data_IF_761832182951
#
_entry.id   IF_761832182951
#
_cell.length_a   1.000
_cell.length_b   1.000
_cell.length_c   1.000
_cell.angle_alpha   90.00
_cell.angle_beta   90.00
_cell.angle_gamma   90.00
#
_symmetry.space_group_name_H-M   'P 1'
#
loop_
_entity.id
_entity.type
_entity.pdbx_description
1 polymer ?
#
# COMPACT_ATOMS: atom_id res chain seq x y z
N UNK A 1 4.04 24.21 41.57
CA UNK A 1 4.80 24.44 42.83
C UNK A 1 6.31 25.37 42.04
N UNK A 2 6.58 26.21 42.11
CA UNK A 2 7.80 27.13 41.46
C UNK A 2 9.20 26.34 41.20
N UNK A 3 9.81 27.05 40.08
CA UNK A 3 9.58 27.65 39.37
C UNK A 3 11.15 28.11 38.63
N UNK A 4 11.01 29.06 38.01
CA UNK A 4 12.21 30.54 37.93
C UNK A 4 13.39 30.10 36.93
N UNK A 5 13.30 30.57 35.52
CA UNK A 5 13.85 31.51 35.15
C UNK A 5 15.67 32.20 36.14
N UNK A 6 16.33 32.67 35.21
CA UNK A 6 16.65 32.98 33.41
C UNK A 6 18.14 32.95 33.73
N UNK A 7 18.82 33.54 32.44
CA UNK A 7 20.39 34.86 32.36
C UNK A 7 21.52 34.06 31.44
N UNK A 8 22.53 34.08 30.79
CA UNK A 8 22.13 35.57 29.60
C UNK A 8 23.43 35.96 28.98
N UNK A 9 23.22 36.47 28.02
CA UNK A 9 24.06 37.48 27.03
C UNK A 9 25.21 36.59 26.55
N UNK A 10 25.23 37.00 24.96
CA UNK A 10 26.13 38.25 24.69
C UNK A 10 25.26 38.73 23.36
N UNK A 11 25.50 39.95 23.28
CA UNK A 11 24.57 40.72 21.81
C UNK A 11 25.83 41.13 21.10
N UNK A 12 25.50 40.42 19.35
CA UNK A 12 26.61 41.40 18.49
C UNK A 12 25.46 42.04 17.50
N UNK A 13 24.81 43.33 18.12
CA UNK A 13 24.27 44.29 17.16
C UNK A 13 25.37 44.77 15.75
N UNK A 14 24.75 44.91 14.84
CA UNK A 14 24.41 45.77 13.55
C UNK A 14 24.53 45.57 12.39
N UNK A 15 22.74 45.22 11.70
CA UNK A 15 23.03 45.56 10.52
C UNK A 15 21.39 45.76 10.25
N UNK A 16 20.91 46.18 10.86
CA UNK A 16 19.47 46.41 10.68
C UNK A 16 18.71 47.34 9.81
N UNK A 17 18.83 47.32 8.35
CA UNK A 17 18.33 47.86 7.64
C UNK A 17 18.14 47.45 5.91
N UNK A 18 19.30 46.50 5.58
CA UNK A 18 19.23 46.23 4.40
C UNK A 18 19.15 44.74 4.53
N UNK A 19 19.00 44.06 5.62
CA UNK A 19 19.04 42.59 6.07
C UNK A 19 17.09 42.58 6.19
N UNK A 20 16.38 43.42 6.29
CA UNK A 20 15.20 43.51 6.88
C UNK A 20 14.35 43.92 5.30
N UNK A 21 15.28 44.39 4.27
CA UNK A 21 14.93 44.43 2.96
C UNK A 21 14.73 43.46 2.29
N UNK A 22 16.01 42.82 2.22
CA UNK A 22 16.11 41.75 1.61
C UNK A 22 15.20 40.47 1.88
N UNK A 23 15.08 39.85 3.20
CA UNK A 23 13.95 39.19 3.68
C UNK A 23 12.37 39.57 3.63
N UNK A 24 12.28 40.87 3.77
CA UNK A 24 10.88 41.77 3.10
C UNK A 24 10.87 41.42 1.20
N UNK A 25 11.92 41.22 0.66
CA UNK A 25 12.05 41.20 -0.71
C UNK A 25 11.96 39.67 -0.71
N UNK A 26 12.67 38.56 -0.48
CA UNK A 26 12.69 37.46 -0.32
C UNK A 26 11.24 36.92 0.06
N UNK A 27 10.65 37.54 1.07
CA UNK A 27 8.92 37.19 1.42
C UNK A 27 7.94 37.63 0.52
N UNK A 28 8.46 38.69 -0.10
CA UNK A 28 7.72 39.14 -1.40
C UNK A 28 7.53 38.31 -2.55
N UNK A 29 8.83 37.87 -2.65
CA UNK A 29 9.01 36.72 -3.81
C UNK A 29 8.43 35.22 -3.51
N UNK A 30 8.88 35.09 -2.22
CA UNK A 30 8.01 33.89 -1.48
C UNK A 30 6.53 34.01 -1.51
N UNK A 31 5.86 35.50 -1.02
CA UNK A 31 4.04 35.25 -1.41
C UNK A 31 3.79 35.63 -2.76
N UNK A 32 4.78 35.91 -4.09
CA UNK A 32 4.43 36.09 -5.09
C UNK A 32 4.93 35.17 -6.38
N UNK A 33 5.42 33.87 -5.80
CA UNK A 33 5.47 32.44 -6.03
C UNK A 33 4.12 31.53 -5.37
N UNK A 34 4.16 31.63 -4.01
CA UNK A 34 2.79 31.43 -3.51
C UNK A 34 1.14 31.70 -4.05
N UNK A 35 1.65 33.07 -4.49
CA UNK A 35 0.52 33.94 -4.81
C UNK A 35 0.40 33.59 -6.56
N UNK A 36 1.56 33.66 -7.38
CA UNK A 36 1.58 32.92 -8.81
C UNK A 36 1.04 31.41 -8.87
N UNK A 37 1.45 30.34 -7.35
CA UNK A 37 1.37 28.78 -7.80
C UNK A 37 -0.50 29.16 -6.67
N UNK A 38 -0.88 29.91 -5.94
CA UNK A 38 -2.05 30.03 -5.46
C UNK A 38 -2.92 30.79 -7.05
N UNK A 39 -2.45 31.02 -7.36
CA UNK A 39 -3.39 31.69 -8.68
C UNK A 39 -3.44 30.61 -10.11
N UNK A 40 -2.37 30.15 -9.95
CA UNK A 40 -2.22 28.71 -11.37
C UNK A 40 -3.41 27.50 -10.72
N UNK A 41 -3.37 27.53 -9.11
CA UNK A 41 -4.07 26.66 -8.54
C UNK A 41 -5.42 27.19 -8.34
N UNK A 42 -5.61 28.42 -8.25
CA UNK A 42 -7.11 28.57 -8.58
C UNK A 42 -7.52 29.33 -9.97
N UNK A 43 -6.32 29.86 -11.09
CA UNK A 43 -6.46 29.47 -12.73
C UNK A 43 -7.39 28.07 -12.85
N UNK A 44 -6.35 26.80 -12.23
CA UNK A 44 -7.01 26.13 -12.55
C UNK A 44 -7.87 25.37 -11.94
N UNK A 45 -8.43 25.76 -10.43
CA UNK A 45 -9.90 25.18 -10.22
C UNK A 45 -10.62 26.28 -10.70
N UNK A 46 -10.41 27.35 -11.02
CA UNK A 46 -11.64 28.24 -11.88
C UNK A 46 -11.88 28.04 -13.51
N UNK A 47 -11.00 27.03 -13.73
CA UNK A 47 -10.88 26.19 -14.90
C UNK A 47 -11.84 25.11 -14.90
N UNK A 48 -11.53 24.18 -13.86
CA UNK A 48 -11.91 22.91 -13.43
C UNK A 48 -13.54 23.37 -12.64
N UNK A 49 -13.72 23.94 -11.98
CA UNK A 49 -14.64 25.18 -11.85
C UNK A 49 -15.57 25.83 -12.42
N UNK A 50 -15.23 26.07 -13.74
CA UNK A 50 -16.06 26.09 -14.97
C UNK A 50 -16.79 25.16 -14.88
N UNK A 51 -18.46 25.31 -14.39
CA UNK A 51 -19.66 24.29 -14.70
C UNK A 51 -19.01 23.99 -15.99
N UNK A 52 -18.72 24.52 -17.40
CA UNK A 52 -18.74 23.85 -18.17
C UNK A 52 -17.38 22.54 -18.51
N UNK A 53 -16.63 22.78 -17.49
CA UNK A 53 -15.93 20.98 -17.74
C UNK A 53 -16.52 20.36 -17.20
N UNK A 54 -17.10 20.44 -16.22
CA UNK A 54 -18.03 19.13 -15.27
C UNK A 54 -18.97 19.18 -15.99
N UNK A 55 -19.50 20.11 -16.59
CA UNK A 55 -21.21 19.87 -17.51
C UNK A 55 -20.44 19.55 -18.74
N UNK A 56 -19.12 19.35 -18.68
CA UNK A 56 -18.49 19.13 -20.53
C UNK A 56 -18.32 17.49 -20.65
N UNK A 57 -17.78 16.99 -21.54
CA UNK A 57 -17.36 15.58 -21.75
C UNK A 57 -16.52 15.68 -20.67
N UNK A 58 -15.41 16.02 -20.35
CA UNK A 58 -14.84 15.47 -19.61
C UNK A 58 -15.08 15.44 -18.03
N UNK A 59 -15.63 16.02 -17.48
CA UNK A 59 -16.83 15.91 -16.31
C UNK A 59 -17.47 14.99 -15.92
N UNK A 60 -18.31 14.45 -17.60
CA UNK A 60 -19.13 13.81 -17.52
C UNK A 60 -18.68 12.01 -17.75
N UNK A 61 -17.16 12.18 -18.30
CA UNK A 61 -16.13 10.70 -18.09
C UNK A 61 -16.08 10.67 -16.75
N UNK A 62 -15.41 11.76 -15.88
CA UNK A 62 -15.31 11.78 -14.44
C UNK A 62 -16.06 11.34 -13.51
N UNK A 63 -17.53 11.83 -13.56
CA UNK A 63 -18.57 11.05 -13.16
C UNK A 63 -18.94 9.48 -13.72
N UNK A 64 -18.66 9.35 -14.38
CA UNK A 64 -18.89 8.13 -14.82
C UNK A 64 -17.84 7.25 -14.17
N UNK A 65 -16.96 7.70 -14.10
CA UNK A 65 -15.52 6.53 -13.61
C UNK A 65 -15.70 6.14 -12.06
N UNK A 66 -15.98 7.56 -11.65
CA UNK A 66 -16.36 6.96 -10.07
C UNK A 66 -17.91 6.97 -9.73
N UNK A 67 -18.83 7.00 -10.34
CA UNK A 67 -20.23 6.13 -10.13
C UNK A 67 -20.13 4.62 -10.76
N UNK A 68 -19.08 3.73 -11.25
CA UNK A 68 -18.89 2.58 -11.86
C UNK A 68 -18.18 1.97 -10.45
N UNK A 69 -17.15 2.74 -9.92
CA UNK A 69 -16.34 2.71 -8.23
C UNK A 69 -17.56 2.39 -6.95
N UNK A 70 -18.25 3.45 -6.83
CA UNK A 70 -19.39 3.55 -6.01
C UNK A 70 -20.52 2.72 -6.18
N UNK A 71 -21.09 2.00 -7.11
CA UNK A 71 -21.40 1.16 -7.41
C UNK A 71 -21.81 -0.27 -7.37
N UNK A 72 -19.95 -0.31 -7.12
CA UNK A 72 -19.49 -1.72 -7.20
C UNK A 72 -19.37 -2.34 -5.62
N UNK A 73 -19.54 -1.40 -4.56
CA UNK A 73 -19.54 -1.85 -2.89
C UNK A 73 -21.07 -1.22 -2.21
N UNK A 74 -21.70 -2.84 -1.91
CA UNK A 74 -22.65 -2.79 -0.91
C UNK A 74 -23.79 -1.97 -0.70
N UNK A 75 -24.78 -2.38 -1.20
CA UNK A 75 -26.24 -1.71 -0.91
C UNK A 75 -25.83 -1.46 0.80
N UNK A 76 -25.55 -0.08 0.89
CA UNK A 76 -25.52 0.35 2.65
C UNK A 76 -24.70 1.55 2.73
N UNK A 77 -23.84 1.72 2.12
CA UNK A 77 -22.94 3.25 2.09
C UNK A 77 -23.70 4.14 1.51
N UNK A 78 -24.00 5.23 2.83
CA UNK A 78 -24.68 6.32 2.15
C UNK A 78 -24.03 7.22 1.10
N UNK A 79 -24.79 7.25 0.26
CA UNK A 79 -24.09 8.43 -1.24
C UNK A 79 -23.25 9.40 -0.53
N UNK A 80 -22.34 9.01 -0.50
CA UNK A 80 -20.62 10.37 -0.46
C UNK A 80 -20.97 10.47 -1.82
N UNK A 81 -21.21 11.83 -1.61
CA UNK A 81 -21.05 12.97 -3.26
C UNK A 81 -20.60 12.13 -3.91
N UNK A 82 -20.73 11.52 -5.46
CA UNK A 82 -19.73 11.26 -6.55
C UNK A 82 -19.21 12.66 -6.98
N UNK A 83 -19.83 13.53 -6.46
CA UNK A 83 -18.78 15.00 -6.55
C UNK A 83 -18.03 15.77 -6.03
N UNK A 84 -17.66 15.01 -4.75
CA UNK A 84 -17.03 14.93 -3.80
C UNK A 84 -15.82 14.24 -3.93
N UNK A 85 -15.80 12.82 -4.48
CA UNK A 85 -15.05 12.00 -4.39
C UNK A 85 -14.36 12.25 -5.82
N UNK A 86 -15.04 12.72 -6.88
CA UNK A 86 -14.36 13.25 -8.12
C UNK A 86 -13.50 14.27 -7.82
N UNK A 87 -14.24 15.01 -7.02
CA UNK A 87 -13.05 16.58 -6.42
C UNK A 87 -12.05 16.19 -6.11
N UNK A 88 -12.05 15.62 -4.98
CA UNK A 88 -10.74 14.60 -3.88
C UNK A 88 -9.95 13.85 -5.14
N UNK A 89 -10.52 13.41 -6.29
CA UNK A 89 -9.76 12.89 -7.20
C UNK A 89 -8.76 13.77 -7.53
N UNK A 90 -9.76 15.03 -8.46
CA UNK A 90 -9.16 16.19 -9.38
C UNK A 90 -7.83 16.84 -8.60
N UNK A 91 -8.09 17.06 -7.53
CA UNK A 91 -7.35 17.53 -6.26
C UNK A 91 -6.31 17.12 -6.10
N UNK A 92 -6.04 15.67 -5.74
CA UNK A 92 -5.13 14.47 -5.72
C UNK A 92 -3.89 14.57 -7.12
N UNK A 93 -4.40 14.11 -7.85
CA UNK A 93 -4.08 14.71 -9.51
C UNK A 93 -3.93 15.75 -10.02
N UNK A 94 -4.13 17.06 -9.29
CA UNK A 94 -3.86 17.82 -9.13
C UNK A 94 -2.16 18.60 -8.74
N UNK A 95 -2.16 18.25 -7.18
CA UNK A 95 -1.48 17.94 -6.67
C UNK A 95 -0.37 17.47 -7.10
N UNK A 96 -0.30 16.18 -7.75
CA UNK A 96 0.78 15.60 -8.12
C UNK A 96 0.97 15.96 -9.71
N UNK A 97 0.28 16.97 -10.20
CA UNK A 97 0.91 17.44 -11.38
C UNK A 97 2.23 18.12 -11.52
N UNK A 98 3.04 17.84 -12.38
CA UNK A 98 4.23 18.63 -12.76
C UNK A 98 4.33 18.51 -14.21
N UNK A 99 4.52 19.88 -14.65
CA UNK A 99 4.98 20.12 -16.15
C UNK A 99 6.05 19.27 -16.95
N UNK A 100 5.63 18.98 -18.02
CA UNK A 100 6.62 18.03 -19.13
C UNK A 100 7.41 18.56 -19.10
N UNK A 101 8.26 19.31 -19.13
CA UNK A 101 9.52 19.94 -19.18
C UNK A 101 10.24 19.64 -17.90
N UNK A 102 9.75 19.86 -16.96
CA UNK A 102 10.18 19.11 -15.51
C UNK A 102 10.16 17.46 -15.30
N UNK A 103 8.98 17.23 -15.72
CA UNK A 103 8.92 15.58 -16.11
C UNK A 103 10.12 14.85 -16.52
N UNK A 104 10.62 15.16 -17.89
CA UNK A 104 11.21 14.90 -18.72
C UNK A 104 12.99 15.18 -17.78
N UNK A 105 13.08 16.54 -17.32
CA UNK A 105 14.20 16.53 -16.44
C UNK A 105 14.57 15.60 -15.52
N UNK A 106 13.25 15.67 -14.46
CA UNK A 106 13.70 14.40 -13.78
C UNK A 106 13.70 13.44 -13.94
N UNK A 107 13.61 12.75 -15.00
CA UNK A 107 13.87 11.53 -15.36
C UNK A 107 15.14 11.37 -16.41
N UNK A 108 16.08 12.83 -16.59
CA UNK A 108 16.81 12.92 -17.66
C UNK A 108 17.29 12.75 -18.97
N UNK A 109 15.77 12.75 -19.66
CA UNK A 109 15.86 12.58 -21.07
C UNK A 109 15.54 13.40 -21.99
N UNK A 110 15.33 13.81 -23.13
CA UNK A 110 14.41 14.30 -24.18
C UNK A 110 13.30 13.50 -23.99
N UNK A 111 12.40 15.01 -24.43
CA UNK A 111 11.17 14.65 -25.32
C UNK A 111 11.02 13.29 -26.27
N UNK A 112 12.35 13.74 -27.78
CA UNK A 112 12.11 12.46 -28.48
C UNK A 112 12.95 10.74 -27.96
N UNK A 113 13.27 11.39 -26.32
CA UNK A 113 13.87 10.10 -26.16
C UNK A 113 12.65 9.03 -25.45
N UNK A 114 12.07 9.77 -24.62
CA UNK A 114 10.78 9.66 -24.06
C UNK A 114 10.22 8.83 -25.13
N UNK A 115 9.29 9.11 -25.80
CA UNK A 115 8.72 8.66 -26.98
C UNK A 115 9.10 7.60 -27.51
N UNK A 116 10.75 7.79 -27.52
CA UNK A 116 11.46 5.99 -28.18
C UNK A 116 11.41 4.94 -27.33
N UNK A 117 11.46 5.69 -26.15
CA UNK A 117 11.38 4.37 -24.80
C UNK A 117 9.77 3.62 -24.89
N UNK A 118 8.80 4.55 -24.13
CA UNK A 118 7.41 4.42 -24.59
C UNK A 118 7.53 3.76 -25.68
N UNK A 119 7.45 3.71 -26.87
CA UNK A 119 7.25 2.79 -28.26
C UNK A 119 8.66 1.44 -27.96
N UNK A 120 9.74 1.57 -27.26
CA UNK A 120 10.32 0.34 -26.82
C UNK A 120 9.38 -0.18 -25.80
N UNK A 121 9.20 -0.05 -25.08
CA UNK A 121 8.34 -0.44 -23.91
C UNK A 121 7.25 -1.36 -24.41
N UNK A 122 6.35 -0.62 -24.91
CA UNK A 122 5.48 -1.56 -25.78
C UNK A 122 5.75 -2.35 -26.74
N UNK A 123 6.59 -2.11 -28.13
CA UNK A 123 7.76 -3.54 -28.41
C UNK A 123 8.31 -4.64 -27.46
N UNK A 124 8.69 -4.11 -26.40
CA UNK A 124 9.30 -4.97 -25.66
C UNK A 124 7.84 -6.41 -25.12
N UNK A 125 6.82 -5.59 -24.77
CA UNK A 125 5.61 -6.25 -24.17
C UNK A 125 4.79 -7.24 -25.04
N UNK A 126 4.68 -6.74 -26.21
CA UNK A 126 4.80 -7.27 -27.45
C UNK A 126 5.44 -8.58 -28.01
N UNK A 127 6.26 -8.09 -28.12
CA UNK A 127 7.59 -9.50 -28.01
C UNK A 127 7.39 -10.75 -27.05
N UNK A 128 6.76 -10.40 -26.21
CA UNK A 128 6.84 -11.05 -24.77
C UNK A 128 5.46 -11.99 -25.03
N UNK A 129 4.50 -11.32 -24.87
CA UNK A 129 3.20 -11.66 -25.53
C UNK A 129 3.24 -12.81 -26.41
N UNK A 130 4.22 -12.56 -27.34
CA UNK A 130 4.27 -13.42 -28.87
C UNK A 130 5.15 -14.88 -28.04
N UNK A 131 6.07 -14.44 -27.90
CA UNK A 131 7.16 -15.76 -26.91
C UNK A 131 5.88 -16.63 -26.11
N UNK A 132 5.29 -15.95 -25.63
CA UNK A 132 4.58 -17.50 -24.48
C UNK A 132 2.91 -17.45 -25.32
N UNK A 133 3.21 -16.98 -26.53
CA UNK A 133 1.81 -17.61 -27.40
C UNK A 133 0.66 -17.17 -26.19
N UNK A 134 0.30 -15.83 -25.71
CA UNK A 134 -0.60 -15.17 -24.63
C UNK A 134 -1.38 -14.42 -26.25
N UNK A 135 -2.58 -14.32 -26.48
CA UNK A 135 -3.60 -13.54 -27.59
C UNK A 135 -3.06 -12.07 -27.06
N UNK A 136 -3.22 -11.30 -28.26
CA UNK A 136 -2.61 -10.00 -28.30
C UNK A 136 -4.11 -9.09 -28.88
N UNK A 137 -5.32 -9.04 -28.98
CA UNK A 137 -6.57 -8.86 -29.53
C UNK A 137 -6.61 -7.38 -28.90
N UNK A 138 -7.37 -7.87 -27.38
CA UNK A 138 -7.77 -6.82 -26.76
C UNK A 138 -7.38 -7.16 -25.50
N UNK A 139 -7.34 -5.99 -24.28
CA UNK A 139 -6.77 -6.12 -23.11
C UNK A 139 -7.44 -7.56 -22.37
N UNK A 140 -8.76 -7.50 -22.39
CA UNK A 140 -9.80 -8.48 -21.71
C UNK A 140 -9.34 -9.94 -22.09
N UNK A 141 -9.32 -9.90 -23.23
CA UNK A 141 -8.62 -11.72 -23.96
C UNK A 141 -7.59 -11.67 -23.70
N UNK A 142 -6.14 -10.78 -23.67
CA UNK A 142 -4.94 -11.14 -23.13
C UNK A 142 -4.76 -10.74 -21.97
N UNK A 143 -5.81 -10.72 -20.64
CA UNK A 143 -5.81 -10.88 -19.45
C UNK A 143 -6.31 -12.05 -19.11
N UNK A 144 -6.91 -12.67 -19.94
CA UNK A 144 -7.87 -14.42 -19.72
C UNK A 144 -6.60 -15.05 -19.98
N UNK A 145 -5.94 -15.09 -21.10
CA UNK A 145 -4.67 -15.93 -21.54
C UNK A 145 -3.63 -15.79 -20.81
N UNK A 146 -3.34 -14.89 -20.30
CA UNK A 146 -2.31 -14.83 -19.51
C UNK A 146 -2.52 -14.88 -18.25
N UNK A 147 -3.44 -15.13 -17.42
CA UNK A 147 -3.95 -16.03 -16.54
C UNK A 147 -3.86 -17.48 -16.66
N UNK A 148 -4.33 -17.87 -17.72
CA UNK A 148 -4.52 -19.02 -18.24
C UNK A 148 -2.87 -20.11 -18.10
N UNK A 149 -1.89 -19.24 -19.09
CA UNK A 149 -0.42 -19.20 -19.31
C UNK A 149 0.11 -19.44 -17.49
N UNK A 150 -0.16 -18.65 -17.16
CA UNK A 150 0.21 -18.11 -15.53
C UNK A 150 0.13 -19.29 -14.30
N UNK A 151 -1.45 -20.07 -14.71
CA UNK A 151 -1.78 -21.52 -13.94
C UNK A 151 -1.49 -22.23 -13.83
N UNK A 152 -0.45 -22.30 -15.37
CA UNK A 152 0.74 -23.66 -15.95
C UNK A 152 1.63 -23.61 -15.28
N UNK A 153 2.60 -22.19 -15.21
CA UNK A 153 3.84 -21.69 -14.80
C UNK A 153 4.16 -20.62 -14.13
N UNK A 154 3.32 -20.48 -12.86
CA UNK A 154 2.98 -19.46 -11.98
C UNK A 154 4.16 -18.00 -11.40
N UNK A 155 5.42 -19.54 -11.39
CA UNK A 155 6.94 -19.16 -11.10
C UNK A 155 7.54 -17.93 -12.52
N UNK A 156 7.14 -18.62 -13.32
CA UNK A 156 8.22 -17.46 -14.46
C UNK A 156 8.30 -16.27 -15.09
N UNK A 157 9.21 -15.62 -14.70
CA UNK A 157 9.47 -14.20 -14.65
C UNK A 157 9.04 -13.72 -15.98
N UNK A 158 9.12 -13.59 -16.94
CA UNK A 158 8.10 -13.05 -17.88
C UNK A 158 6.30 -13.09 -17.91
N UNK A 159 6.29 -14.14 -17.25
CA UNK A 159 4.63 -14.19 -17.50
C UNK A 159 4.22 -13.36 -16.15
N UNK A 160 5.12 -13.42 -14.68
CA UNK A 160 4.65 -12.23 -13.82
C UNK A 160 5.14 -10.79 -14.18
N UNK A 161 5.94 -10.60 -14.92
CA UNK A 161 6.20 -9.25 -15.17
C UNK A 161 5.16 -8.85 -16.60
N UNK A 162 4.96 -9.54 -17.54
CA UNK A 162 3.40 -9.55 -18.23
C UNK A 162 2.35 -9.21 -17.52
N UNK A 163 2.32 -9.70 -16.35
CA UNK A 163 1.06 -9.54 -15.60
C UNK A 163 1.04 -7.89 -14.70
N UNK A 164 2.07 -7.89 -14.68
CA UNK A 164 2.29 -6.25 -13.91
C UNK A 164 2.66 -5.32 -14.55
N UNK A 165 3.16 -5.55 -16.12
CA UNK A 165 2.46 -4.75 -16.87
C UNK A 165 1.12 -4.91 -17.95
N UNK A 166 0.26 -5.14 -17.25
CA UNK A 166 -0.88 -5.50 -17.64
C UNK A 166 -1.53 -4.38 -16.37
N UNK A 167 -1.80 -4.82 -15.00
CA UNK A 167 -2.15 -4.04 -13.72
C UNK A 167 -1.48 -2.80 -13.76
N UNK A 168 -0.63 -2.36 -14.10
CA UNK A 168 -0.17 -1.22 -14.26
C UNK A 168 -0.38 -0.49 -15.80
N UNK A 169 -1.30 -0.67 -16.38
CA UNK A 169 -1.62 0.23 -17.96
C UNK A 169 -2.12 1.13 -18.13
N UNK A 170 -1.55 2.24 -17.87
CA UNK A 170 -2.25 3.50 -17.85
C UNK A 170 -2.64 3.73 -19.65
N UNK A 171 -3.14 2.81 -20.31
CA UNK A 171 -3.41 2.77 -21.38
C UNK A 171 -2.56 2.65 -22.19
N UNK A 172 -1.39 2.47 -21.94
CA UNK A 172 -0.28 2.24 -23.46
C UNK A 172 -0.09 1.36 -23.96
N UNK A 173 -0.37 0.11 -23.39
CA UNK A 173 -0.42 -1.30 -23.67
C UNK A 173 -1.43 -0.96 -24.76
N UNK A 174 -2.89 -1.17 -24.27
CA UNK A 174 -4.45 -1.36 -24.51
C UNK A 174 -4.03 -0.05 -26.08
N UNK A 175 -5.34 -0.72 -26.62
CA UNK A 175 -5.37 -0.14 -27.86
C UNK A 175 -6.63 0.42 -28.11
N UNK A 176 -7.37 0.73 -27.06
CA UNK A 176 -8.71 1.52 -26.35
C UNK A 176 -8.26 2.75 -26.62
N UNK A 177 -8.73 3.62 -27.22
CA UNK A 177 -8.43 5.35 -27.35
C UNK A 177 -7.37 5.44 -27.71
N UNK A 178 -6.42 4.52 -28.68
CA UNK A 178 -4.98 4.91 -29.04
C UNK A 178 -4.46 6.33 -29.73
N UNK A 179 -5.90 6.32 -30.75
CA UNK A 179 -6.00 7.28 -31.88
C UNK A 179 -6.04 8.73 -31.21
N UNK A 180 -6.78 8.86 -29.76
CA UNK A 180 -7.33 9.61 -29.10
C UNK A 180 -5.80 10.74 -27.97
N UNK A 181 -4.89 9.63 -28.25
CA UNK A 181 -4.08 9.86 -27.60
C UNK A 181 -3.11 10.67 -28.43
N UNK A 182 -2.61 12.01 -27.23
CA UNK A 182 -1.13 13.13 -27.92
C UNK A 182 0.17 12.19 -27.50
N UNK A 183 1.14 12.48 -28.20
CA UNK A 183 1.97 11.97 -28.44
C UNK A 183 2.73 12.71 -26.65
N UNK A 184 2.37 13.60 -25.81
CA UNK A 184 2.93 13.83 -24.01
C UNK A 184 1.92 12.68 -23.62
N UNK A 185 0.95 12.63 -23.68
CA UNK A 185 0.00 11.66 -22.75
C UNK A 185 0.69 10.32 -22.94
N UNK A 186 1.22 10.01 -24.51
CA UNK A 186 2.20 8.31 -24.26
C UNK A 186 3.18 8.53 -23.35
N UNK A 187 4.15 9.71 -23.27
CA UNK A 187 5.20 10.15 -22.61
C UNK A 187 4.88 10.15 -20.58
N UNK A 188 3.82 10.81 -20.73
CA UNK A 188 3.07 10.90 -19.41
C UNK A 188 3.10 9.54 -18.95
N UNK A 189 1.74 8.69 -19.44
CA UNK A 189 1.51 7.15 -19.28
C UNK A 189 2.37 6.39 -19.34
N UNK A 190 3.62 6.37 -20.02
CA UNK A 190 4.87 5.77 -20.01
C UNK A 190 5.47 5.57 -18.63
N UNK A 191 5.81 6.97 -18.30
CA UNK A 191 6.47 7.17 -17.06
C UNK A 191 5.64 6.79 -15.20
N UNK A 192 4.49 7.06 -15.44
CA UNK A 192 3.41 6.65 -14.30
C UNK A 192 3.89 5.08 -14.54
N UNK A 193 2.93 4.32 -15.94
CA UNK A 193 3.13 2.68 -15.92
C UNK A 193 4.69 2.60 -15.46
N UNK A 194 6.06 3.20 -15.83
CA UNK A 194 7.16 2.81 -15.69
C UNK A 194 7.12 2.58 -13.72
N UNK A 195 6.81 3.69 -13.08
CA UNK A 195 7.39 3.89 -11.84
C UNK A 195 6.40 2.73 -11.22
N UNK A 196 5.25 2.63 -11.57
CA UNK A 196 4.30 1.63 -10.34
C UNK A 196 4.80 0.05 -11.16
N UNK A 197 5.15 0.18 -12.28
CA UNK A 197 5.82 -1.59 -12.47
C UNK A 197 7.26 -1.46 -11.77
N UNK A 198 8.05 -0.82 -11.54
CA UNK A 198 9.24 -0.79 -10.87
C UNK A 198 8.71 -1.18 -8.86
N UNK A 199 7.91 -0.22 -8.72
CA UNK A 199 7.48 0.03 -7.53
C UNK A 199 6.88 -1.33 -7.02
N UNK A 200 5.72 -2.02 -7.97
CA UNK A 200 5.30 -3.15 -7.99
C UNK A 200 6.70 -4.41 -7.67
N UNK A 201 7.57 -4.62 -9.11
CA UNK A 201 8.52 -5.43 -8.82
C UNK A 201 9.75 -5.08 -8.26
N UNK A 202 10.18 -4.21 -7.06
CA UNK A 202 10.58 -4.00 -5.97
C UNK A 202 9.40 -4.74 -4.61
N UNK A 203 8.75 -4.57 -5.06
CA UNK A 203 7.99 -5.11 -3.77
C UNK A 203 7.37 -6.63 -4.17
N UNK A 204 7.35 -7.21 -5.16
CA UNK A 204 7.35 -8.52 -5.22
C UNK A 204 9.17 -9.25 -4.73
N UNK A 205 9.73 -8.91 -5.37
CA UNK A 205 11.13 -9.42 -5.45
C UNK A 205 11.42 -9.59 -4.10
N UNK A 206 11.03 -8.41 -3.05
CA UNK A 206 11.10 -8.29 -1.30
C UNK A 206 10.21 -9.36 -0.76
N UNK A 207 8.80 -9.39 -1.33
CA UNK A 207 8.12 -10.67 -0.93
C UNK A 207 8.89 -11.80 -1.43
N UNK A 208 9.16 -12.47 -2.13
CA UNK A 208 9.74 -13.76 -2.86
C UNK A 208 10.94 -14.01 -1.92
N UNK A 209 11.44 -12.67 -1.65
CA UNK A 209 12.95 -13.32 -0.96
C UNK A 209 12.35 -13.29 0.94
N UNK A 210 11.72 -12.75 1.56
CA UNK A 210 10.82 -12.89 2.78
C UNK A 210 10.17 -14.18 2.70
N UNK A 211 9.54 -14.81 1.46
CA UNK A 211 8.98 -16.35 1.70
C UNK A 211 10.09 -17.22 1.76
N UNK A 212 11.21 -17.32 1.25
CA UNK A 212 12.51 -18.14 1.55
C UNK A 212 12.91 -18.12 2.73
N UNK A 213 12.92 -16.84 3.45
CA UNK A 213 13.35 -16.36 4.71
C UNK A 213 12.09 -17.51 5.90
N UNK A 214 10.97 -17.19 5.65
CA UNK A 214 10.13 -17.87 6.27
C UNK A 214 10.08 -19.47 5.86
N UNK A 215 9.86 -19.85 5.09
CA UNK A 215 10.19 -21.11 5.06
C UNK A 215 11.37 -21.25 5.77
N UNK A 216 12.79 -21.35 5.50
CA UNK A 216 13.91 -21.65 6.19
C UNK A 216 13.42 -21.54 7.55
N UNK A 217 13.07 -20.47 7.91
CA UNK A 217 12.32 -20.24 9.55
C UNK A 217 11.29 -21.24 10.18
N UNK A 218 10.12 -21.89 9.27
CA UNK A 218 9.54 -23.19 9.30
C UNK A 218 10.33 -24.03 9.72
N UNK A 219 11.20 -24.95 8.78
CA UNK A 219 12.30 -25.70 9.04
C UNK A 219 13.54 -25.57 10.20
N UNK A 220 13.46 -24.55 10.87
CA UNK A 220 14.33 -24.46 11.87
C UNK A 220 13.44 -24.94 12.82
N UNK A 221 11.72 -24.17 12.70
CA UNK A 221 10.98 -24.58 14.07
C UNK A 221 10.25 -25.55 14.17
N UNK A 222 11.04 -26.92 13.11
CA UNK A 222 10.85 -28.09 13.29
C UNK A 222 11.17 -29.15 14.64
N UNK A 223 12.24 -28.59 15.01
CA UNK A 223 12.62 -29.23 16.01
C UNK A 223 12.22 -28.42 17.63
N UNK A 224 12.11 -29.32 18.83
CA UNK A 224 12.34 -28.44 20.11
C UNK A 224 13.01 -27.50 20.19
N UNK A 225 12.81 -26.13 20.84
CA UNK A 225 14.49 -25.50 20.97
C UNK A 225 14.49 -25.40 22.66
N UNK A 226 15.21 -25.93 23.24
CA UNK A 226 15.43 -25.78 24.67
C UNK A 226 15.86 -23.93 25.03
N UNK A 227 15.22 -23.30 26.09
CA UNK A 227 15.64 -22.13 26.36
C UNK A 227 16.69 -22.37 27.30
N UNK A 228 17.97 -21.83 26.44
CA UNK A 228 19.05 -21.62 26.53
C UNK A 228 19.20 -20.52 27.96
N UNK A 229 19.74 -21.10 29.57
CA UNK A 229 19.86 -19.68 30.48
C UNK A 229 20.59 -18.34 29.76
N UNK A 230 19.75 -17.79 29.41
CA UNK A 230 20.36 -16.50 28.85
C UNK A 230 20.51 -15.32 29.75
N UNK A 231 20.78 -13.95 29.27
CA UNK A 231 20.71 -12.92 30.23
C UNK A 231 19.39 -11.88 30.18
N UNK A 232 18.90 -12.16 31.15
CA UNK A 232 17.92 -10.75 31.16
C UNK A 232 17.71 -9.75 30.82
N UNK A 233 16.93 -9.04 29.92
CA UNK A 233 17.19 -7.96 29.48
C UNK A 233 15.50 -6.81 30.05
N UNK A 234 15.92 -6.15 31.28
CA UNK A 234 14.90 -5.61 31.93
C UNK A 234 14.48 -4.52 30.96
N UNK A 235 15.59 -3.84 30.66
CA UNK A 235 14.85 -2.53 29.97
C UNK A 235 14.08 -2.89 28.75
N UNK A 236 14.48 -3.51 27.64
CA UNK A 236 13.64 -4.14 26.94
C UNK A 236 11.91 -5.17 27.41
N UNK A 237 12.52 -5.51 28.68
CA UNK A 237 11.08 -5.98 29.15
C UNK A 237 10.08 -5.37 29.42
N UNK A 238 10.66 -3.92 30.10
CA UNK A 238 9.43 -3.31 30.56
C UNK A 238 9.09 -2.36 29.79
N UNK A 239 10.05 -1.87 28.51
CA UNK A 239 9.56 -1.35 27.19
C UNK A 239 7.67 -2.12 26.62
N UNK A 240 8.57 -2.88 26.55
CA UNK A 240 7.74 -4.44 25.86
C UNK A 240 6.08 -4.56 26.62
N UNK A 241 6.26 -4.84 28.21
CA UNK A 241 5.10 -4.64 28.95
C UNK A 241 4.30 -3.74 29.10
N UNK A 242 4.69 -1.80 29.01
CA UNK A 242 4.10 -0.82 29.00
C UNK A 242 3.49 -0.93 27.96
N UNK A 243 4.37 -1.06 26.48
CA UNK A 243 3.48 -0.93 25.06
C UNK A 243 2.19 -2.14 25.17
N UNK A 244 2.21 -3.44 25.65
CA UNK A 244 1.05 -4.19 25.82
C UNK A 244 0.02 -3.71 26.26
N UNK A 245 0.14 -3.19 27.78
CA UNK A 245 -0.39 -2.31 28.50
C UNK A 245 -1.31 -0.91 28.04
N UNK A 246 -1.02 -0.51 26.95
CA UNK A 246 -1.63 0.31 25.87
C UNK A 246 -2.77 -0.25 25.37
N UNK A 247 -3.06 -1.40 24.75
CA UNK A 247 -4.23 -2.00 24.01
C UNK A 247 -5.27 -2.64 24.85
N UNK A 248 -6.38 -2.12 24.29
CA UNK A 248 -7.34 -2.36 24.79
C UNK A 248 -7.96 -3.99 25.19
N UNK A 249 -7.50 -4.87 24.22
CA UNK A 249 -7.70 -6.29 23.89
C UNK A 249 -6.73 -6.65 25.46
N UNK A 250 -6.21 -5.98 25.76
CA UNK A 250 -5.03 -6.53 26.64
C UNK A 250 -4.51 -5.72 28.17
N UNK A 251 -6.27 -4.66 28.22
CA UNK A 251 -5.77 -3.77 29.51
C UNK A 251 -6.14 -4.84 30.74
N UNK A 252 -6.85 -6.16 30.38
CA UNK A 252 -6.75 -7.07 32.17
C UNK A 252 -5.29 -7.42 31.98
N UNK A 253 -4.36 -6.84 31.26
CA UNK A 253 -3.22 -7.55 31.88
C UNK A 253 -2.54 -7.15 33.03
N UNK A 254 -2.67 -5.63 32.98
CA UNK A 254 -1.33 -5.04 33.68
C UNK A 254 -1.08 -5.14 35.49
N UNK A 255 -1.96 -5.77 36.19
CA UNK A 255 -1.76 -6.29 37.30
C UNK A 255 -1.50 -7.48 37.36
N UNK A 256 -1.84 -8.60 36.17
CA UNK A 256 -1.83 -10.17 35.81
C UNK A 256 -0.71 -10.64 35.96
N UNK A 257 -0.21 -11.20 37.48
CA UNK A 257 1.59 -11.65 37.31
C UNK A 257 1.59 -13.54 37.07
N UNK A 258 0.81 -14.05 36.28
CA UNK A 258 0.84 -14.74 35.19
C UNK A 258 0.80 -14.45 34.06
N UNK A 259 0.39 -12.92 33.37
CA UNK A 259 0.64 -12.45 31.67
C UNK A 259 2.20 -12.19 32.29
N UNK A 260 2.69 -11.46 33.27
CA UNK A 260 3.91 -10.65 33.26
C UNK A 260 5.11 -11.84 33.21
N UNK A 261 4.41 -12.81 33.98
CA UNK A 261 5.66 -13.88 33.87
C UNK A 261 5.85 -14.79 32.76
N UNK A 262 4.57 -14.77 32.24
CA UNK A 262 4.77 -16.27 30.70
C UNK A 262 5.27 -14.95 29.61
N UNK A 263 4.84 -13.19 30.09
CA UNK A 263 5.72 -12.55 28.73
C UNK A 263 7.09 -12.07 28.83
N UNK A 264 7.63 -12.43 30.12
CA UNK A 264 8.84 -12.68 30.19
C UNK A 264 9.64 -13.65 29.87
N UNK A 265 9.14 -15.02 30.44
CA UNK A 265 9.34 -16.07 29.62
C UNK A 265 9.58 -16.14 28.16
N UNK A 266 8.65 -15.66 27.50
CA UNK A 266 8.49 -15.34 26.12
C UNK A 266 9.56 -14.75 25.09
N UNK A 267 9.66 -13.71 26.11
CA UNK A 267 10.92 -12.62 25.54
C UNK A 267 12.11 -13.03 25.85
N UNK A 268 12.56 -13.48 26.97
CA UNK A 268 13.77 -14.37 26.79
C UNK A 268 13.81 -15.38 26.20
N UNK A 269 12.93 -16.64 25.98
CA UNK A 269 13.39 -17.73 24.91
C UNK A 269 13.23 -16.36 23.83
N UNK A 270 13.02 -15.82 22.79
CA UNK A 270 13.32 -15.20 21.70
C UNK A 270 14.38 -14.52 21.53
N UNK A 271 14.91 -13.69 22.79
CA UNK A 271 15.92 -12.80 22.72
C UNK A 271 17.60 -13.90 22.53
N UNK A 272 17.14 -14.86 23.14
CA UNK A 272 18.05 -15.91 23.22
C UNK A 272 18.55 -16.87 22.11
N UNK A 273 17.53 -16.56 21.24
CA UNK A 273 17.49 -16.99 19.33
C UNK A 273 17.97 -16.04 18.75
N UNK A 274 19.20 -16.05 17.72
CA UNK A 274 18.90 -15.20 16.65
C UNK A 274 18.14 -15.43 15.71
N UNK A 275 17.74 -16.35 15.48
CA UNK A 275 16.74 -16.67 14.39
C UNK A 275 15.31 -15.76 15.34
N UNK A 276 14.57 -16.52 16.31
CA UNK A 276 13.45 -15.40 16.85
C UNK A 276 13.57 -14.38 16.89
N UNK A 277 15.07 -13.94 17.34
CA UNK A 277 14.91 -12.48 17.91
C UNK A 277 14.74 -11.09 16.72
N UNK A 278 15.34 -11.79 15.45
CA UNK A 278 14.68 -11.34 14.34
C UNK A 278 13.63 -11.07 14.05
N UNK A 279 12.61 -11.92 14.50
CA UNK A 279 11.06 -11.85 14.41
C UNK A 279 10.17 -11.62 15.24
N UNK A 280 11.05 -11.32 16.40
CA UNK A 280 10.72 -10.82 17.27
C UNK A 280 9.38 -9.70 17.72
N UNK A 281 9.22 -9.21 16.61
CA UNK A 281 7.78 -8.05 16.52
C UNK A 281 6.53 -8.53 16.08
N UNK A 282 6.95 -9.53 15.00
CA UNK A 282 5.63 -10.65 14.67
C UNK A 282 5.58 -11.63 15.46
N UNK A 283 6.28 -12.21 16.39
CA UNK A 283 5.81 -13.67 17.51
C UNK A 283 4.95 -12.31 18.44
N UNK A 284 5.37 -11.85 19.10
CA UNK A 284 4.85 -11.09 20.15
C UNK A 284 3.75 -10.92 19.88
N UNK A 285 3.40 -10.29 18.56
CA UNK A 285 1.97 -9.83 18.10
C UNK A 285 1.44 -11.07 18.18
N UNK A 286 1.81 -12.12 17.44
CA UNK A 286 0.98 -13.40 17.11
C UNK A 286 0.33 -13.96 18.41
N UNK A 287 1.66 -14.04 19.16
CA UNK A 287 1.32 -14.98 20.40
C UNK A 287 0.17 -13.89 21.62
N UNK A 288 0.21 -12.60 21.45
CA UNK A 288 -0.88 -11.76 22.25
C UNK A 288 -2.04 -11.82 21.70
N UNK A 289 -2.07 -11.76 19.96
CA UNK A 289 -3.73 -11.65 19.97
C UNK A 289 -4.67 -13.16 19.26
N UNK A 290 -3.23 -14.01 19.30
CA UNK A 290 -3.92 -15.49 19.52
C UNK A 290 -4.16 -16.63 20.54
N UNK A 291 -3.24 -16.44 21.60
CA UNK A 291 -3.24 -16.96 22.45
C UNK A 291 -3.12 -15.88 24.09
N UNK A 292 -3.40 -14.83 24.25
CA UNK A 292 -3.79 -14.34 25.12
C UNK A 292 -4.65 -14.28 26.31
N UNK A 293 -5.51 -15.78 26.14
CA UNK A 293 -5.97 -16.30 27.28
C UNK A 293 -5.13 -17.45 28.18
N UNK A 294 -4.28 -17.77 27.11
CA UNK A 294 -3.67 -18.73 27.66
C UNK A 294 -2.52 -17.97 28.22
N UNK A 295 -1.91 -16.86 28.27
CA UNK A 295 -0.59 -15.77 28.65
C UNK A 295 -1.51 -15.61 29.85
N UNK A 296 -2.54 -15.27 29.67
CA UNK A 296 -3.61 -15.20 31.35
C UNK A 296 -3.82 -15.70 32.65
N UNK A 297 -4.09 -16.84 31.97
CA UNK A 297 -4.50 -18.22 32.89
C UNK A 297 -3.61 -19.33 33.34
N UNK A 298 -2.66 -19.59 32.28
CA UNK A 298 -2.31 -20.76 32.89
C UNK A 298 -0.22 -20.74 33.24
N UNK A 299 0.14 -20.65 34.44
CA UNK A 299 1.12 -20.64 34.90
C UNK A 299 2.20 -21.54 34.07
N UNK A 300 3.13 -20.69 33.62
CA UNK A 300 4.42 -21.33 33.03
C UNK A 300 4.35 -21.59 31.71
N UNK A 301 3.39 -21.14 30.56
CA UNK A 301 2.85 -21.15 29.27
C UNK A 301 4.17 -20.67 28.39
N UNK A 302 4.37 -21.73 27.45
CA UNK A 302 5.10 -21.22 26.46
C UNK A 302 4.18 -21.59 25.14
N UNK A 303 4.46 -20.71 24.11
CA UNK A 303 3.41 -21.46 23.07
C UNK A 303 4.17 -22.24 21.94
N UNK A 304 3.90 -22.85 21.29
CA UNK A 304 4.19 -23.51 20.49
C UNK A 304 4.66 -22.23 18.98
N UNK A 305 5.85 -22.27 18.95
CA UNK A 305 6.50 -21.15 18.08
C UNK A 305 6.41 -21.60 16.52
N UNK A 306 6.12 -22.70 16.26
CA UNK A 306 5.32 -23.29 14.95
C UNK A 306 4.00 -22.83 14.64
N UNK A 307 3.34 -23.32 15.11
CA UNK A 307 2.09 -22.86 15.06
C UNK A 307 1.43 -20.95 14.99
N UNK A 308 2.21 -20.12 15.49
CA UNK A 308 2.22 -19.02 15.62
C UNK A 308 2.72 -18.58 14.06
N UNK A 309 2.95 -19.10 13.19
CA UNK A 309 3.64 -19.21 12.05
C UNK A 309 2.51 -19.65 11.11
N UNK A 310 1.17 -20.42 11.14
CA UNK A 310 0.58 -20.34 10.45
C UNK A 310 -0.51 -19.56 10.46
N UNK A 311 -1.44 -19.24 9.43
CA UNK A 311 -2.24 -18.59 8.80
C UNK A 311 -3.26 -18.75 9.79
N UNK A 312 -3.78 -17.47 10.42
CA UNK A 312 -4.93 -17.23 11.38
C UNK A 312 -6.10 -17.09 10.86
N UNK A 313 -7.27 -17.41 10.36
CA UNK A 313 -8.19 -16.95 10.15
C UNK A 313 -8.91 -15.95 11.34
N UNK A 314 -9.53 -14.96 10.55
CA UNK A 314 -10.28 -14.06 11.08
C UNK A 314 -11.27 -13.63 10.43
N UNK A 315 -12.90 -13.46 10.88
CA UNK A 315 -13.91 -13.22 10.26
C UNK A 315 -14.05 -11.70 10.06
N UNK A 316 -13.58 -11.52 9.42
CA UNK A 316 -13.10 -10.12 8.60
C UNK A 316 -14.46 -9.59 7.90
N UNK A 317 -15.27 -10.11 7.47
CA UNK A 317 -16.39 -9.73 6.62
C UNK A 317 -17.52 -10.18 7.21
N UNK A 318 -17.65 -10.38 8.81
CA UNK A 318 -18.99 -10.10 9.46
C UNK A 318 -18.32 -8.93 10.86
N UNK A 319 -19.16 -8.14 10.62
CA UNK A 319 -19.00 -7.24 11.82
C UNK A 319 -20.20 -6.68 12.72
N UNK A 320 -19.94 -6.96 14.10
CA UNK A 320 -20.88 -6.98 14.46
C UNK A 320 -20.07 -5.77 16.16
N UNK A 321 -19.84 -4.76 15.36
CA UNK A 321 -19.11 -3.72 16.12
C UNK A 321 -17.81 -4.17 17.59
N UNK A 322 -18.00 -5.44 17.84
CA UNK A 322 -17.08 -6.25 18.32
C UNK A 322 -15.60 -6.66 18.39
N UNK A 323 -15.98 -7.13 16.70
CA UNK A 323 -14.76 -7.01 15.92
C UNK A 323 -13.99 -6.41 15.26
N UNK A 324 -14.52 -5.23 14.67
CA UNK A 324 -13.75 -4.20 14.81
C UNK A 324 -13.11 -3.38 15.61
N UNK A 325 -13.56 -3.15 16.73
CA UNK A 325 -12.22 -2.42 17.86
C UNK A 325 -11.50 -3.93 18.48
N UNK A 326 -11.65 -4.96 18.49
CA UNK A 326 -10.82 -5.77 18.66
C UNK A 326 -9.08 -5.59 16.96
N UNK A 327 -9.55 -5.87 16.09
CA UNK A 327 -9.23 -5.87 14.98
C UNK A 327 -8.27 -4.86 14.84
N UNK A 328 -8.60 -3.42 15.22
CA UNK A 328 -8.16 -2.22 15.17
C UNK A 328 -7.07 -2.08 16.30
N UNK A 329 -7.56 -2.73 17.78
CA UNK A 329 -6.67 -2.66 18.54
C UNK A 329 -5.02 -3.96 18.21
N UNK A 330 -5.21 -4.65 17.38
CA UNK A 330 -3.98 -5.65 17.40
C UNK A 330 -3.99 -5.04 16.17
N UNK A 331 -4.02 -4.11 15.11
CA UNK A 331 -3.37 -3.81 13.79
C UNK A 331 -2.22 -2.49 15.05
N UNK A 332 -2.92 -1.53 15.74
CA UNK A 332 -2.23 -0.73 16.45
C UNK A 332 -1.13 -1.53 17.09
N UNK A 333 -1.39 -2.43 17.98
CA UNK A 333 -0.43 -3.43 18.65
C UNK A 333 0.96 -3.86 17.65
N UNK A 334 0.61 -4.05 16.63
CA UNK A 334 1.75 -4.40 15.45
C UNK A 334 2.63 -3.55 14.49
N UNK A 335 1.60 -1.67 14.70
CA UNK A 335 2.53 -0.90 14.17
C UNK A 335 3.34 -0.64 15.35
N UNK A 336 2.74 -0.37 16.99
CA UNK A 336 3.41 0.04 17.84
C UNK A 336 4.96 -0.77 17.85
N UNK A 337 4.81 -2.17 18.08
CA UNK A 337 5.72 -3.18 17.80
C UNK A 337 6.84 -2.99 16.79
N UNK A 338 5.99 -2.82 15.68
CA UNK A 338 7.24 -2.58 14.17
C UNK A 338 8.05 -1.18 14.61
N UNK A 339 7.17 -0.01 15.15
CA UNK A 339 7.85 1.36 15.29
C UNK A 339 8.81 1.18 16.70
N UNK A 340 8.74 0.40 17.61
CA UNK A 340 9.83 0.13 18.33
C UNK A 340 11.23 -0.66 18.69
N UNK A 341 10.73 -1.60 17.25
CA UNK A 341 12.56 -2.41 16.56
C UNK A 341 12.59 -2.02 15.90
N UNK A 342 12.24 -0.64 14.68
CA UNK A 342 12.73 -0.59 13.62
C UNK A 342 14.29 -0.50 13.28
N UNK A 343 14.60 0.33 14.07
CA UNK A 343 16.23 0.73 14.46
C UNK A 343 16.91 -0.45 14.97
N UNK A 344 16.40 -1.34 15.57
CA UNK A 344 17.58 -3.07 15.66
C UNK A 344 17.63 -3.35 14.94
N UNK A 345 19.18 -3.38 14.68
CA UNK A 345 19.97 -4.17 13.46
C UNK A 345 19.59 -5.70 13.81
N UNK A 346 19.49 -6.17 14.64
CA UNK A 346 18.88 -7.00 14.55
C UNK A 346 17.82 -8.15 14.32
N UNK A 347 16.99 -7.00 14.42
CA UNK A 347 15.11 -7.02 13.54
C UNK A 347 14.93 -7.34 12.16
N UNK A 348 14.45 -8.60 11.48
CA UNK A 348 13.91 -8.33 10.11
C UNK A 348 13.21 -7.61 9.75
N UNK A 349 12.76 -6.56 9.80
CA UNK A 349 11.13 -5.61 10.20
C UNK A 349 10.64 -6.33 8.30
N UNK A 350 11.47 -6.42 7.68
CA UNK A 350 10.63 -7.06 6.04
C UNK A 350 9.87 -8.93 6.26
N UNK A 351 11.08 -9.39 6.79
CA UNK A 351 9.96 -10.60 7.32
C UNK A 351 8.67 -10.64 8.33
N UNK A 352 9.21 -9.77 9.18
CA UNK A 352 8.03 -9.39 10.13
C UNK A 352 6.31 -8.91 9.20
N UNK A 353 7.01 -7.28 8.59
CA UNK A 353 5.83 -7.43 7.97
C UNK A 353 5.41 -8.33 7.07
N UNK A 354 6.27 -8.99 6.23
CA UNK A 354 5.40 -10.23 5.30
C UNK A 354 5.08 -11.33 5.57
N UNK A 355 4.79 -11.69 7.75
CA UNK A 355 4.47 -12.84 8.39
C UNK A 355 3.11 -12.12 8.84
N UNK A 356 3.17 -10.70 8.77
CA UNK A 356 2.02 -10.16 9.23
C UNK A 356 0.63 -10.09 8.29
N UNK A 357 1.47 -9.19 7.29
CA UNK A 357 0.34 -9.42 5.86
C UNK A 357 0.22 -10.70 5.36
N UNK A 358 0.85 -11.66 5.37
CA UNK A 358 0.50 -13.06 4.86
C UNK A 358 -0.16 -13.96 5.74
N UNK A 359 -0.08 -13.76 6.61
CA UNK A 359 -0.46 -15.41 7.99
C UNK A 359 -1.18 -14.20 8.55
N UNK A 360 -2.02 -13.51 8.25
CA UNK A 360 -3.65 -13.01 8.58
C UNK A 360 -4.46 -12.12 7.58
N UNK A 361 -5.93 -12.02 7.69
CA UNK A 361 -6.60 -10.98 7.06
C UNK A 361 -6.39 -9.88 7.70
N UNK A 362 -5.67 -9.54 8.55
CA UNK A 362 -5.75 -8.04 9.25
C UNK A 362 -5.61 -7.10 8.64
N UNK A 363 -4.45 -6.90 7.75
CA UNK A 363 -3.69 -5.77 6.61
C UNK A 363 -5.19 -5.74 5.50
N UNK A 364 -5.83 -7.06 5.11
CA UNK A 364 -6.75 -6.67 4.15
C UNK A 364 -8.05 -5.72 4.51
N UNK A 365 -8.38 -6.46 6.25
CA UNK A 365 -9.50 -5.73 6.76
C UNK A 365 -8.97 -4.32 7.04
N UNK A 366 -7.70 -3.74 7.40
CA UNK A 366 -7.60 -2.30 7.19
C UNK A 366 -7.78 -1.45 6.06
N UNK A 367 -7.32 -1.90 4.84
CA UNK A 367 -7.28 -1.35 3.69
C UNK A 367 -9.13 -1.45 3.20
N UNK A 368 -9.59 -2.15 4.01
CA UNK A 368 -11.14 -2.19 3.48
C UNK A 368 -11.79 -0.99 3.99
N UNK A 369 -11.43 -0.69 5.83
CA UNK A 369 -12.37 -0.79 6.89
C UNK A 369 -11.69 0.87 7.25
N UNK A 370 -10.36 1.06 7.17
CA UNK A 370 -9.49 2.17 7.59
C UNK A 370 -9.14 3.16 6.57
N UNK A 371 -9.15 4.41 7.07
CA UNK A 371 -8.69 5.89 5.85
C UNK A 371 -7.16 5.55 6.53
N UNK A 372 -6.27 4.89 5.28
CA UNK A 372 -4.55 4.63 5.61
C UNK A 372 -3.89 6.01 6.11
N UNK A 373 -3.82 5.69 7.56
CA UNK A 373 -3.07 6.18 8.31
C UNK A 373 -1.30 6.56 8.96
N UNK A 374 -1.71 4.54 9.03
CA UNK A 374 -0.25 4.18 9.49
C UNK A 374 0.27 3.24 8.39
N UNK A 375 1.20 2.91 8.39
CA UNK A 375 2.35 1.84 7.71
C UNK A 375 1.76 0.34 7.94
N UNK A 376 0.79 0.01 7.39
CA UNK A 376 0.20 -1.03 7.87
C UNK A 376 0.73 -1.80 6.72
N UNK A 377 1.74 -3.30 6.89
CA UNK A 377 2.36 -3.76 6.27
C UNK A 377 0.86 -4.79 4.89
N UNK A 378 1.18 -4.34 3.24
CA UNK A 378 1.14 -4.80 2.47
C UNK A 378 0.72 -6.49 2.19
N UNK A 379 0.14 -6.83 1.49
CA UNK A 379 0.01 -8.43 0.87
C UNK A 379 0.06 -7.66 -0.85
N UNK A 380 0.59 -8.97 -1.52
CA UNK A 380 0.68 -8.66 -2.81
C UNK A 380 -0.36 -8.03 -3.52
N UNK A 381 -1.84 -8.91 -3.18
CA UNK A 381 -2.65 -8.36 -3.73
C UNK A 381 -3.46 -7.02 -3.92
N UNK A 382 -2.99 -6.26 -2.81
CA UNK A 382 -3.69 -5.24 -1.53
C UNK A 382 -2.37 -4.46 -2.38
N UNK A 383 -1.50 -4.77 -2.81
CA UNK A 383 -0.15 -4.00 -3.41
C UNK A 383 -0.73 -3.48 -4.71
N UNK A 384 -0.91 -4.42 -5.14
CA UNK A 384 -1.60 -4.80 -6.56
C UNK A 384 -2.70 -3.49 -6.90
N UNK A 385 -3.95 -3.70 -6.19
CA UNK A 385 -4.95 -2.95 -6.19
C UNK A 385 -4.60 -1.34 -5.92
N UNK A 386 -3.13 -1.21 -4.85
CA UNK A 386 -2.78 0.55 -4.28
C UNK A 386 -2.19 1.24 -5.93
N UNK A 387 -1.59 0.47 -6.64
CA UNK A 387 -0.88 0.89 -7.78
C UNK A 387 -1.99 1.09 -8.85
N UNK A 388 -2.83 0.47 -9.24
CA UNK A 388 -2.90 0.17 -10.11
C UNK A 388 -4.02 1.15 -10.62
N UNK A 389 -3.68 1.82 -12.02
CA UNK A 389 -4.82 3.10 -12.08
C UNK A 389 -6.46 2.51 -12.13
N UNK A 390 -7.37 3.16 -11.71
CA UNK A 390 -8.33 3.63 -11.35
C UNK A 390 -8.90 3.06 -12.31
N UNK A 391 -9.00 3.11 -13.83
CA UNK A 391 -9.45 3.31 -14.43
C UNK A 391 -9.31 1.80 -15.67
N UNK A 392 -8.73 1.01 -14.83
CA UNK A 392 -8.31 -0.79 -14.86
C UNK A 392 -8.86 -1.66 -15.14
N UNK A 393 -9.73 -2.46 -15.46
CA UNK A 393 -9.52 -2.58 -16.84
C UNK A 393 -9.69 -1.67 -17.85
N UNK A 394 -9.80 -0.88 -18.77
CA UNK A 394 -10.09 0.06 -20.23
C UNK A 394 -10.99 -0.84 -21.38
N UNK A 395 -12.16 -1.32 -20.63
CA UNK A 395 -12.90 -2.31 -21.75
C UNK A 395 -13.19 -1.85 -22.86
N UNK A 396 -13.82 -0.65 -23.35
CA UNK A 396 -14.46 0.09 -23.97
C UNK A 396 -13.94 1.40 -24.12
N UNK A 397 -13.89 1.79 -25.65
CA UNK A 397 -14.17 3.17 -26.40
C UNK A 397 -14.43 4.35 -25.68
N UNK A 398 -14.39 4.94 -25.37
CA UNK A 398 -15.28 6.36 -24.93
C UNK A 398 -16.32 6.28 -26.02
N UNK A 399 -16.19 6.15 -27.20
CA UNK A 399 -17.56 6.66 -28.45
C UNK A 399 -18.52 4.95 -28.01
N UNK A 400 -18.34 4.03 -27.57
CA UNK A 400 -19.24 2.80 -27.84
C UNK A 400 -19.77 3.17 -26.13
N UNK A 401 -19.39 3.30 -25.22
CA UNK A 401 -19.42 3.66 -23.83
C UNK A 401 -20.62 4.35 -24.07
N UNK A 402 -20.45 5.82 -24.34
CA UNK A 402 -21.23 6.66 -24.77
C UNK A 402 -22.83 6.29 -25.08
N UNK A 403 -22.76 5.06 -26.12
CA UNK A 403 -23.99 4.83 -27.12
C UNK A 403 -24.61 3.40 -26.35
N UNK A 404 -24.21 3.46 -24.33
CA UNK A 404 -24.46 2.20 -23.76
C UNK A 404 -25.75 2.92 -23.08
N UNK A 405 -26.86 2.07 -22.69
CA UNK A 405 -27.93 1.97 -21.62
C UNK A 405 -27.32 1.69 -20.99
N UNK A 406 -28.42 2.00 -19.40
CA UNK A 406 -27.88 1.47 -17.76
C UNK A 406 -27.98 0.25 -17.55
N UNK A 407 -28.70 -0.69 -18.43
CA UNK A 407 -28.34 -2.47 -18.05
C UNK A 407 -27.15 -2.58 -18.89
N UNK A 408 -26.98 -2.07 -19.99
CA UNK A 408 -25.21 -2.17 -20.78
C UNK A 408 -23.90 -2.25 -19.76
N UNK A 409 -24.15 -1.18 -19.38
CA UNK A 409 -22.96 -0.51 -18.32
C UNK A 409 -22.70 -1.29 -17.28
N UNK A 410 -24.24 -2.00 -16.51
CA UNK A 410 -23.90 -2.47 -15.56
C UNK A 410 -23.64 -4.70 -16.04
N UNK A 411 -23.63 -4.66 -17.27
CA UNK A 411 -22.98 -5.85 -17.92
C UNK A 411 -21.43 -6.03 -17.70
N UNK A 412 -21.05 -4.62 -18.29
CA UNK A 412 -19.48 -4.51 -18.26
C UNK A 412 -18.91 -3.94 -17.33
N UNK A 413 -19.41 -3.31 -16.09
CA UNK A 413 -18.79 -3.23 -14.88
C UNK A 413 -18.85 -4.42 -14.27
N UNK A 414 -19.96 -5.44 -14.09
CA UNK A 414 -19.81 -7.34 -13.44
C UNK A 414 -18.47 -7.80 -14.20
N UNK A 415 -18.46 -7.65 -15.53
CA UNK A 415 -17.36 -8.49 -15.79
C UNK A 415 -16.45 -8.15 -15.99
N UNK A 416 -15.86 -6.13 -15.39
CA UNK A 416 -14.65 -5.72 -15.22
C UNK A 416 -14.41 -5.96 -13.59
N UNK A 417 -15.34 -6.19 -12.63
CA UNK A 417 -14.95 -7.01 -11.35
C UNK A 417 -15.05 -8.02 -11.74
N UNK A 418 -15.51 -9.05 -12.47
CA UNK A 418 -15.13 -10.33 -12.39
C UNK A 418 -13.77 -10.63 -12.70
N UNK A 419 -13.19 -9.53 -14.12
CA UNK A 419 -11.75 -9.99 -14.48
C UNK A 419 -10.86 -9.45 -13.73
N UNK A 420 -11.26 -8.44 -12.64
CA UNK A 420 -10.47 -8.13 -11.48
C UNK A 420 -9.70 -9.52 -10.44
N UNK A 421 -11.12 -9.38 -10.34
CA UNK A 421 -11.37 -10.49 -9.23
C UNK A 421 -10.62 -11.98 -9.15
N UNK A 422 -10.66 -12.82 -10.92
CA UNK A 422 -9.49 -13.44 -11.27
C UNK A 422 -8.13 -13.13 -11.52
N UNK A 423 -8.14 -11.57 -11.80
CA UNK A 423 -6.42 -11.33 -11.70
C UNK A 423 -6.02 -11.60 -10.23
N UNK A 424 -6.32 -11.13 -9.44
CA UNK A 424 -6.20 -11.01 -8.14
C UNK A 424 -5.51 -12.20 -7.94
N UNK A 425 -6.27 -12.72 -7.71
CA UNK A 425 -6.78 -14.85 -7.79
C UNK A 425 -5.24 -15.54 -7.95
N UNK A 426 -5.46 -14.75 -9.54
CA UNK A 426 -4.07 -15.28 -10.31
C UNK A 426 -2.56 -14.92 -9.67
N UNK A 427 -2.84 -13.37 -8.95
CA UNK A 427 -1.42 -13.57 -8.15
C UNK A 427 -1.35 -13.82 -6.95
N UNK A 428 -1.91 -13.82 -6.64
CA UNK A 428 -2.05 -15.27 -5.11
C UNK A 428 -1.08 -16.02 -5.34
N UNK A 429 -0.63 -16.73 -6.61
CA UNK A 429 -0.25 -17.83 -6.90
C UNK A 429 1.17 -17.79 -7.09
N UNK A 430 1.51 -16.38 -7.33
CA UNK A 430 2.95 -16.07 -7.31
C UNK A 430 3.76 -16.45 -6.28
N UNK A 431 3.23 -15.85 -4.56
CA UNK A 431 3.66 -16.34 -3.64
C UNK A 431 2.85 -17.38 -3.00
N UNK A 432 3.69 -18.59 -3.09
CA UNK A 432 2.47 -20.08 -2.12
C UNK A 432 3.26 -20.09 -0.99
N UNK A 433 2.37 -19.75 0.04
CA UNK A 433 3.00 -19.76 1.47
C UNK A 433 2.65 -21.57 2.20
#
# INVERSE_FOLDING_TARGET
MHGLMPNPLTKLSESTEEDEVLRSRKRKLDMEAESDGEQLREQLRLHLEDKRILNGDAGKRLRRDFGRLLKSGEEGVPMADIDYEIYKYINELADQYIELDDLLEQNGVSYSEALEQAAQFRKQFLCLLEKHAVRNQDLVVTCWDLMERIEQQPEHPDLQYLYFCVVTDFGLLNAVNAADRTEEQKIRNYFRQQNALRELTDFFQAQSENLQKYHALLEYLKKPRRVESGVRNEEDFDLLYHLTAQHAFLYGCKTNPVYEENLRALQLHINNDVKLKAVKPYIIFAVLARKTGMMQKRKYFMPNLKSIFQYQNYNIYKDNGKNFNQYASELELYDHLRRSYIDDCETDVGLCDFCFANLSPLSEWYYQNCEPNEEIPMALCRKILNVMPKSFPYMLSYADYDQMNEGEVQLYSDAAKELLENMLHTAEKFLRL
#
